data_IF_801208995119
#
_entry.id   IF_801208995119
#
_cell.length_a   1.000
_cell.length_b   1.000
_cell.length_c   1.000
_cell.angle_alpha   90.00
_cell.angle_beta   90.00
_cell.angle_gamma   90.00
#
_symmetry.space_group_name_H-M   'P 1'
#
loop_
_entity.id
_entity.type
_entity.pdbx_description
1 polymer ?
#
# COMPACT_ATOMS: atom_id res chain seq x y z
N UNK A 1 5.68 5.23 -38.51
CA UNK A 1 6.53 4.15 -38.76
C UNK A 1 6.91 3.60 -36.88
N UNK A 2 6.03 2.72 -36.87
CA UNK A 2 6.24 2.15 -35.23
C UNK A 2 7.24 1.31 -35.03
N UNK A 3 7.95 1.77 -34.48
CA UNK A 3 9.37 1.21 -33.98
C UNK A 3 8.74 -0.15 -33.58
N UNK A 4 9.61 -1.49 -34.39
CA UNK A 4 9.19 -2.65 -33.72
C UNK A 4 10.23 -2.57 -32.14
N UNK A 5 9.39 -2.89 -31.21
CA UNK A 5 9.98 -2.91 -29.86
C UNK A 5 10.55 -4.17 -29.98
N UNK A 6 11.93 -3.83 -29.20
CA UNK A 6 12.70 -4.45 -28.89
C UNK A 6 12.41 -5.46 -27.68
N UNK A 7 12.11 -6.52 -27.49
CA UNK A 7 12.05 -7.62 -26.75
C UNK A 7 12.84 -8.37 -26.84
N UNK A 8 14.51 -8.92 -26.83
CA UNK A 8 15.23 -9.25 -27.23
C UNK A 8 14.56 -11.13 -26.67
N UNK A 9 14.63 -11.20 -25.37
CA UNK A 9 14.09 -12.44 -24.53
C UNK A 9 12.73 -12.99 -24.60
N UNK A 10 12.01 -12.44 -24.99
CA UNK A 10 10.32 -12.53 -24.83
C UNK A 10 9.91 -12.27 -23.63
N UNK A 11 9.65 -11.07 -23.12
CA UNK A 11 9.93 -11.11 -21.27
C UNK A 11 8.40 -10.61 -21.43
N UNK A 12 8.07 -9.77 -22.72
CA UNK A 12 6.80 -8.84 -22.43
C UNK A 12 5.73 -10.17 -22.54
N UNK A 13 5.05 -10.25 -21.76
CA UNK A 13 3.61 -11.27 -22.12
C UNK A 13 2.14 -10.31 -22.08
N UNK A 14 0.96 -10.01 -22.07
CA UNK A 14 0.03 -9.96 -21.96
C UNK A 14 0.31 -8.05 -21.55
N UNK A 15 0.76 -7.52 -21.84
CA UNK A 15 1.83 -5.92 -21.13
C UNK A 15 2.42 -5.66 -20.15
N UNK A 16 2.57 -7.05 -19.45
CA UNK A 16 3.51 -6.96 -18.20
C UNK A 16 4.56 -7.92 -18.32
N UNK A 17 5.78 -7.62 -17.56
CA UNK A 17 6.66 -8.33 -17.44
C UNK A 17 6.73 -9.65 -17.10
N UNK A 18 6.89 -10.95 -17.80
CA UNK A 18 6.95 -12.13 -17.28
C UNK A 18 8.37 -12.94 -17.45
N UNK A 19 9.01 -13.50 -16.51
CA UNK A 19 10.63 -14.35 -17.19
C UNK A 19 10.08 -15.98 -16.15
N UNK A 20 9.77 -16.86 -16.53
CA UNK A 20 9.75 -17.96 -15.91
C UNK A 20 10.90 -18.27 -15.38
N UNK A 21 10.75 -19.37 -14.86
CA UNK A 21 12.41 -20.20 -13.95
C UNK A 21 13.50 -20.45 -14.66
N UNK A 22 12.94 -20.94 -15.71
CA UNK A 22 13.71 -21.80 -16.79
C UNK A 22 14.97 -20.50 -17.59
N UNK A 23 13.69 -19.44 -18.26
CA UNK A 23 14.17 -18.38 -18.53
C UNK A 23 15.20 -17.79 -17.65
N UNK A 24 14.64 -17.45 -16.73
CA UNK A 24 15.22 -16.73 -15.44
C UNK A 24 16.73 -17.23 -15.41
N UNK A 25 16.80 -18.66 -14.76
CA UNK A 25 18.04 -18.93 -14.55
C UNK A 25 18.94 -18.89 -15.99
N UNK A 26 18.66 -18.71 -17.12
CA UNK A 26 19.13 -19.29 -18.15
C UNK A 26 20.47 -17.39 -18.07
N UNK A 27 18.94 -16.75 -18.49
CA UNK A 27 19.71 -15.46 -18.42
C UNK A 27 20.44 -14.97 -17.37
N UNK A 28 20.28 -15.15 -16.22
CA UNK A 28 21.27 -14.95 -15.08
C UNK A 28 22.48 -16.05 -15.34
N UNK A 29 22.84 -17.18 -15.85
CA UNK A 29 23.64 -17.77 -16.60
C UNK A 29 24.31 -17.40 -17.53
N UNK A 30 24.04 -16.55 -18.45
CA UNK A 30 24.35 -16.39 -19.56
C UNK A 30 24.78 -14.62 -20.10
N UNK A 31 24.35 -13.55 -18.98
CA UNK A 31 24.55 -12.56 -19.18
C UNK A 31 24.92 -11.36 -17.59
N UNK A 32 25.58 -10.57 -17.73
CA UNK A 32 25.74 -9.50 -16.88
C UNK A 32 24.27 -9.20 -15.58
N UNK A 33 24.26 -9.16 -14.54
CA UNK A 33 23.25 -8.50 -13.68
C UNK A 33 22.43 -6.79 -13.98
N UNK A 34 23.90 -5.84 -14.68
CA UNK A 34 23.50 -5.28 -15.12
C UNK A 34 23.12 -4.81 -16.67
N UNK A 35 22.97 -5.65 -17.19
CA UNK A 35 22.92 -5.92 -18.86
C UNK A 35 21.56 -6.80 -18.97
N UNK A 36 20.94 -7.28 -17.69
CA UNK A 36 19.68 -7.83 -17.33
C UNK A 36 18.44 -6.54 -16.55
N UNK A 37 19.29 -6.22 -16.36
CA UNK A 37 18.48 -4.82 -15.28
C UNK A 37 18.27 -3.81 -16.40
N UNK A 38 19.12 -3.68 -17.41
CA UNK A 38 18.93 -2.68 -18.43
C UNK A 38 17.86 -3.39 -19.88
N UNK A 39 17.89 -4.34 -20.03
CA UNK A 39 16.94 -4.83 -20.82
C UNK A 39 15.41 -5.13 -20.27
N UNK A 40 15.11 -5.65 -19.17
CA UNK A 40 14.13 -5.31 -18.27
C UNK A 40 13.79 -3.38 -17.93
N UNK A 41 14.57 -2.79 -17.94
CA UNK A 41 14.48 -1.60 -17.74
C UNK A 41 13.54 -0.98 -19.03
N UNK A 42 14.45 -1.49 -20.27
CA UNK A 42 13.98 -1.06 -21.61
C UNK A 42 13.13 -1.76 -22.32
N UNK A 43 12.59 -2.89 -21.75
CA UNK A 43 11.08 -3.63 -22.30
C UNK A 43 10.10 -2.89 -21.72
N UNK A 44 10.09 -2.60 -19.92
CA UNK A 44 9.13 -1.32 -19.34
C UNK A 44 9.01 -0.17 -20.29
N UNK A 45 9.83 0.58 -20.39
CA UNK A 45 9.65 1.67 -20.93
C UNK A 45 9.34 1.38 -22.79
N UNK A 46 9.85 0.77 -23.61
CA UNK A 46 9.46 0.80 -25.08
C UNK A 46 7.95 0.42 -25.41
N UNK A 47 7.37 -0.58 -24.18
CA UNK A 47 6.40 -1.23 -24.28
C UNK A 47 5.00 -0.70 -23.48
N UNK A 48 5.76 0.14 -22.72
CA UNK A 48 4.56 1.31 -21.97
C UNK A 48 4.40 0.44 -20.68
N UNK A 49 4.85 -0.61 -20.28
CA UNK A 49 4.32 -0.80 -19.09
C UNK A 49 4.01 -0.83 -18.02
N UNK A 50 2.28 -0.70 -17.44
CA UNK A 50 1.67 0.15 -16.37
C UNK A 50 2.71 -0.58 -15.61
N UNK A 51 2.63 0.23 -13.93
CA UNK A 51 3.37 0.06 -12.78
C UNK A 51 2.64 -1.05 -12.11
N UNK A 52 3.37 -2.38 -11.66
CA UNK A 52 2.38 -3.14 -11.04
C UNK A 52 2.12 -3.18 -9.46
N UNK A 53 0.91 -1.93 -9.71
CA UNK A 53 0.02 -1.79 -8.42
C UNK A 53 -1.23 -3.23 -8.22
N UNK A 54 -1.40 -3.51 -7.39
CA UNK A 54 -2.45 -4.58 -6.72
C UNK A 54 -3.57 -4.42 -7.15
N UNK A 55 -4.46 -5.27 -7.59
CA UNK A 55 -5.56 -4.90 -8.58
C UNK A 55 -6.44 -5.53 -7.27
N UNK A 56 -7.74 -4.64 -6.77
CA UNK A 56 -8.58 -4.79 -5.76
C UNK A 56 -9.71 -4.39 -6.54
N UNK A 57 -10.75 -5.20 -6.44
CA UNK A 57 -12.19 -4.93 -6.65
C UNK A 57 -13.54 -4.42 -5.45
N UNK A 58 -14.16 -3.69 -5.89
CA UNK A 58 -15.28 -3.83 -4.94
C UNK A 58 -15.76 -5.08 -3.62
N UNK A 59 -15.63 -6.01 -4.20
CA UNK A 59 -15.76 -7.33 -3.80
C UNK A 59 -14.65 -7.44 -2.58
N UNK A 60 -13.57 -6.79 -3.06
CA UNK A 60 -12.37 -7.18 -2.21
C UNK A 60 -12.26 -6.25 -0.92
N UNK A 61 -12.51 -5.11 -1.37
CA UNK A 61 -12.57 -3.91 -1.04
C UNK A 61 -13.65 -3.81 0.23
N UNK A 62 -15.18 -4.04 -0.17
CA UNK A 62 -16.54 -4.51 1.10
C UNK A 62 -16.50 -5.38 1.64
N UNK A 63 -15.55 -6.73 1.49
CA UNK A 63 -15.39 -8.04 2.04
C UNK A 63 -14.61 -7.67 3.02
N UNK A 64 -13.46 -6.73 3.15
CA UNK A 64 -12.53 -6.51 3.82
C UNK A 64 -12.76 -5.22 4.81
N UNK A 65 -13.75 -4.38 4.64
CA UNK A 65 -14.63 -3.56 5.57
C UNK A 65 -15.75 -4.01 5.97
N UNK A 66 -16.43 -5.29 5.51
CA UNK A 66 -17.17 -6.16 6.50
C UNK A 66 -16.37 -6.91 7.97
N UNK A 67 -15.51 -7.37 6.92
CA UNK A 67 -14.05 -7.65 8.52
C UNK A 67 -13.99 -6.95 9.24
N UNK A 68 -13.41 -5.40 8.84
CA UNK A 68 -13.03 -4.58 10.02
C UNK A 68 -14.45 -4.41 10.89
N UNK A 69 -15.17 -4.30 10.73
CA UNK A 69 -16.60 -4.20 11.41
C UNK A 69 -16.76 -5.02 12.56
N UNK A 70 -16.40 -6.26 12.43
CA UNK A 70 -16.08 -7.29 13.46
C UNK A 70 -14.90 -7.28 14.34
N UNK A 71 -13.80 -6.51 13.86
CA UNK A 71 -12.74 -6.44 14.93
C UNK A 71 -12.65 -5.49 16.10
N UNK A 72 -12.04 -6.03 17.20
CA UNK A 72 -12.43 -5.91 18.82
C UNK A 72 -11.52 -5.26 18.91
N UNK A 73 -11.20 -4.98 20.06
CA UNK A 73 -10.02 -4.58 21.18
C UNK A 73 -8.82 -5.89 21.39
N UNK A 74 -9.76 -6.88 21.69
CA UNK A 74 -8.72 -8.41 21.75
C UNK A 74 -8.00 -8.21 20.29
N UNK A 75 -8.52 -8.49 19.53
CA UNK A 75 -7.76 -8.74 17.81
C UNK A 75 -6.11 -7.61 17.62
N UNK A 76 -6.34 -6.74 18.10
CA UNK A 76 -5.22 -5.62 17.95
C UNK A 76 -4.85 -5.26 18.99
N UNK A 77 -5.22 -5.08 20.43
CA UNK A 77 -4.51 -5.25 21.92
C UNK A 77 -3.99 -6.36 22.10
N UNK A 78 -2.46 -6.71 22.40
CA UNK A 78 -1.64 -8.10 23.34
C UNK A 78 -1.47 -7.71 24.30
N UNK A 79 -1.17 -8.55 25.58
CA UNK A 79 -0.70 -8.17 27.27
C UNK A 79 0.67 -7.94 26.33
N UNK A 80 1.93 -7.13 27.52
CA UNK A 80 2.99 -7.22 27.41
C UNK A 80 3.91 -7.53 27.57
N UNK A 81 3.11 -8.69 28.18
CA UNK A 81 3.63 -10.15 29.25
C UNK A 81 4.44 -11.12 27.42
N UNK A 82 3.83 -10.51 26.79
CA UNK A 82 4.15 -11.82 25.55
C UNK A 82 5.83 -10.98 24.98
N UNK A 83 5.96 -9.81 24.96
CA UNK A 83 7.14 -9.34 24.72
C UNK A 83 8.74 -9.37 25.47
N UNK A 84 8.94 -10.81 25.71
CA UNK A 84 9.94 -11.09 26.42
C UNK A 84 11.40 -11.07 25.84
N UNK A 85 11.13 -10.64 24.67
CA UNK A 85 12.77 -10.19 23.90
C UNK A 85 13.48 -8.74 24.03
N UNK A 86 12.39 -8.01 24.81
CA UNK A 86 13.11 -6.55 25.02
C UNK A 86 12.62 -5.87 26.24
N UNK A 87 13.76 -5.10 26.88
CA UNK A 87 13.40 -4.80 28.43
C UNK A 87 12.56 -3.44 28.37
N UNK A 88 11.59 -3.54 27.84
CA UNK A 88 10.53 -2.65 27.72
C UNK A 88 9.94 -2.47 29.10
N UNK A 89 9.93 -0.71 29.53
CA UNK A 89 9.34 -0.30 30.44
C UNK A 89 7.75 -0.10 30.34
N UNK A 90 7.52 -0.98 31.18
CA UNK A 90 5.87 -0.92 30.96
C UNK A 90 5.06 0.33 31.22
N UNK A 91 5.85 1.52 31.48
CA UNK A 91 4.92 2.62 32.22
C UNK A 91 5.22 3.54 30.44
N UNK A 92 5.61 3.13 29.40
CA UNK A 92 5.60 4.02 28.02
C UNK A 92 4.45 3.20 27.39
N UNK A 93 3.69 2.01 27.44
CA UNK A 93 2.88 1.34 27.02
C UNK A 93 1.35 1.63 27.82
N UNK A 94 0.79 2.50 26.58
CA UNK A 94 -0.95 2.41 27.38
C UNK A 94 -1.59 1.11 27.63
N UNK A 95 -1.89 1.85 29.06
CA UNK A 95 -2.33 0.14 29.73
C UNK A 95 -1.52 -0.65 29.94
N UNK A 96 -0.38 -0.96 29.61
CA UNK A 96 0.30 -2.12 29.59
C UNK A 96 0.00 -2.87 28.26
N UNK A 97 -0.36 -2.39 26.78
CA UNK A 97 -1.22 -3.30 26.46
C UNK A 97 0.09 -2.81 25.08
N UNK A 98 0.14 -3.74 23.97
CA UNK A 98 0.95 -3.55 22.68
C UNK A 98 -0.18 -4.20 21.65
N UNK A 99 0.06 -2.93 20.62
CA UNK A 99 -0.91 -3.10 19.47
C UNK A 99 0.06 -4.47 18.24
N UNK A 100 -1.25 -5.15 18.04
CA UNK A 100 -0.93 -6.44 16.88
C UNK A 100 -1.08 -5.61 15.50
N UNK A 101 0.27 -5.91 14.80
CA UNK A 101 0.04 -5.21 13.72
C UNK A 101 -1.14 -6.05 12.94
N UNK A 102 -2.59 -5.72 12.34
CA UNK A 102 -3.66 -5.96 11.68
C UNK A 102 -3.51 -5.44 10.23
N UNK A 103 -3.81 -5.66 9.56
CA UNK A 103 -4.18 -5.72 7.66
C UNK A 103 -5.70 -5.22 7.41
N UNK A 104 -6.61 -6.04 8.42
CA UNK A 104 -8.10 -5.86 8.46
C UNK A 104 -8.64 -4.37 7.86
N UNK A 105 -9.26 -3.91 6.88
CA UNK A 105 -9.58 -2.60 6.23
C UNK A 105 -8.29 -2.13 5.27
N UNK A 106 -7.03 -2.40 5.18
CA UNK A 106 -5.91 -1.88 4.28
C UNK A 106 -6.62 -2.22 3.08
N UNK A 107 -7.35 -3.18 2.50
CA UNK A 107 -7.84 -3.08 1.18
C UNK A 107 -9.35 -2.41 1.00
N UNK A 108 -10.13 -2.11 2.21
CA UNK A 108 -11.07 -1.33 2.09
C UNK A 108 -10.41 0.14 1.93
N UNK A 109 -9.30 0.50 2.56
CA UNK A 109 -8.88 2.34 2.20
C UNK A 109 -7.98 2.13 1.16
N UNK A 110 -7.45 1.21 0.40
CA UNK A 110 -5.87 0.77 -0.45
C UNK A 110 -7.00 1.19 -1.88
N UNK A 111 -8.31 0.46 -1.99
CA UNK A 111 -9.62 0.22 -3.66
C UNK A 111 -9.14 1.70 -3.73
N UNK A 112 -9.39 2.90 -2.73
CA UNK A 112 -9.61 4.31 -3.10
C UNK A 112 -8.57 5.20 -3.48
N UNK A 113 -7.35 4.95 -2.82
CA UNK A 113 -6.30 5.77 -2.49
C UNK A 113 -5.00 4.97 -2.37
N UNK A 114 -4.77 3.91 -3.22
CA UNK A 114 -3.36 3.33 -3.10
C UNK A 114 -3.30 3.84 -4.28
N UNK A 115 -3.73 4.45 -5.06
CA UNK A 115 -3.12 5.03 -6.98
C UNK A 115 -2.38 6.47 -6.24
N UNK A 116 -2.85 7.50 -5.42
CA UNK A 116 -2.55 8.61 -4.94
C UNK A 116 -1.59 8.17 -4.20
N UNK A 117 -1.58 7.24 -3.31
CA UNK A 117 -0.20 6.85 -2.23
C UNK A 117 1.01 6.72 -3.11
N UNK A 118 0.77 5.97 -4.46
CA UNK A 118 1.74 5.17 -5.25
C UNK A 118 2.32 6.08 -5.88
N UNK A 119 1.22 7.70 -6.10
CA UNK A 119 2.14 9.16 -6.85
C UNK A 119 2.60 9.74 -5.75
N UNK A 120 2.82 9.54 -4.64
CA UNK A 120 3.24 10.73 -3.53
C UNK A 120 4.96 11.01 -3.81
N UNK A 121 5.65 11.43 -4.08
CA UNK A 121 6.47 11.87 -4.21
C UNK A 121 7.42 12.25 -2.22
N UNK A 122 8.40 11.66 -1.92
CA UNK A 122 9.08 12.93 -1.24
C UNK A 122 10.17 13.55 -1.32
N UNK A 123 10.85 14.58 -0.59
CA UNK A 123 11.97 15.13 -0.60
C UNK A 123 12.92 14.43 -0.90
N UNK A 124 13.30 13.10 -0.27
CA UNK A 124 14.59 12.39 -0.62
C UNK A 124 14.58 10.92 -1.19
N UNK A 125 13.17 10.70 -1.52
CA UNK A 125 12.44 9.67 -2.47
C UNK A 125 12.00 9.90 -3.44
N UNK A 126 11.85 9.28 -4.53
CA UNK A 126 10.74 9.08 -5.58
C UNK A 126 9.49 8.24 -5.38
N UNK A 127 8.17 8.62 -5.67
CA UNK A 127 7.28 7.97 -5.23
C UNK A 127 7.47 6.55 -5.89
N UNK A 128 6.52 5.41 -6.02
CA UNK A 128 6.50 4.29 -6.16
C UNK A 128 6.49 4.66 -8.14
N UNK A 129 5.26 5.63 -8.35
CA UNK A 129 5.03 6.01 -10.03
C UNK A 129 6.18 6.10 -10.24
N UNK A 130 6.75 6.81 -9.88
CA UNK A 130 8.31 8.15 -10.84
C UNK A 130 9.56 6.93 -10.56
N UNK A 131 9.32 5.89 -9.47
CA UNK A 131 10.72 5.09 -9.67
C UNK A 131 10.22 3.95 -10.83
N UNK A 132 9.30 3.68 -11.27
CA UNK A 132 8.72 2.79 -12.35
C UNK A 132 9.42 3.50 -13.73
N UNK A 133 9.17 5.30 -13.40
CA UNK A 133 9.04 5.64 -15.04
C UNK A 133 10.27 5.80 -15.36
N UNK A 134 11.11 6.82 -14.39
CA UNK A 134 12.50 6.96 -14.69
C UNK A 134 13.40 5.90 -14.67
N UNK A 135 14.42 5.82 -15.66
CA UNK A 135 15.20 4.60 -15.61
C UNK A 135 16.26 4.66 -14.66
N UNK A 136 17.20 5.59 -14.12
CA UNK A 136 17.82 5.64 -13.24
C UNK A 136 17.10 5.04 -11.91
N UNK A 137 16.15 5.34 -11.70
CA UNK A 137 15.46 4.78 -10.38
C UNK A 137 14.79 3.27 -10.94
N UNK A 138 14.24 2.93 -11.68
CA UNK A 138 13.60 1.77 -12.02
C UNK A 138 15.16 1.09 -12.32
N UNK A 139 16.85 1.24 -12.51
CA UNK A 139 17.32 0.13 -12.53
C UNK A 139 17.72 -0.01 -11.16
N UNK A 140 17.45 0.68 -10.23
CA UNK A 140 18.17 0.64 -9.01
C UNK A 140 16.65 -0.49 -8.12
N UNK A 141 16.04 -0.08 -8.35
CA UNK A 141 14.81 -1.15 -8.48
C UNK A 141 14.98 -2.63 -8.60
N UNK A 142 15.04 -2.71 -9.88
CA UNK A 142 15.59 -3.53 -10.50
C UNK A 142 16.82 -4.76 -9.72
N UNK A 143 17.35 -3.84 -9.10
CA UNK A 143 18.94 -4.49 -8.20
C UNK A 143 17.98 -5.46 -6.72
N UNK A 144 16.92 -5.42 -6.88
CA UNK A 144 15.96 -5.84 -5.50
C UNK A 144 15.95 -7.44 -5.82
N UNK A 145 15.55 -7.57 -7.67
CA UNK A 145 15.48 -9.40 -7.72
C UNK A 145 16.79 -10.50 -7.29
N UNK A 146 17.91 -9.94 -7.46
CA UNK A 146 19.00 -10.51 -6.70
C UNK A 146 18.98 -10.65 -5.47
N UNK A 147 18.59 -9.33 -4.52
CA UNK A 147 18.72 -9.48 -2.92
C UNK A 147 17.78 -10.21 -2.51
N UNK A 148 16.30 -10.73 -3.39
CA UNK A 148 14.46 -11.32 -3.12
C UNK A 148 15.74 -13.01 -3.68
N UNK A 149 16.45 -13.15 -4.11
CA UNK A 149 16.46 -14.24 -4.53
C UNK A 149 15.25 -15.12 -5.59
N UNK A 150 14.93 -14.41 -6.54
CA UNK A 150 13.42 -15.16 -6.50
C UNK A 150 13.66 -15.67 -7.74
N UNK A 151 12.81 -16.87 -7.91
CA UNK A 151 12.90 -17.93 -9.16
C UNK A 151 12.42 -17.44 -9.83
N UNK A 152 11.74 -16.59 -10.28
CA UNK A 152 11.05 -16.07 -11.55
C UNK A 152 10.62 -14.31 -11.30
N UNK A 153 10.62 -13.46 -12.65
CA UNK A 153 9.89 -12.16 -12.82
C UNK A 153 9.01 -12.44 -12.91
N UNK A 154 7.75 -11.47 -12.32
CA UNK A 154 6.31 -11.08 -12.31
C UNK A 154 5.91 -9.98 -11.52
N UNK A 155 4.49 -9.55 -12.03
CA UNK A 155 3.89 -8.26 -11.64
C UNK A 155 4.25 -8.03 -10.37
N UNK A 156 3.67 -9.36 -9.82
CA UNK A 156 4.15 -9.49 -7.98
C UNK A 156 5.05 -9.68 -7.30
N UNK A 157 6.18 -9.85 -8.24
CA UNK A 157 7.95 -9.78 -7.48
C UNK A 157 8.33 -8.39 -7.73
N UNK A 158 7.60 -7.72 -9.08
CA UNK A 158 8.08 -6.65 -9.51
C UNK A 158 7.26 -5.33 -8.38
N UNK A 159 6.25 -5.03 -7.72
CA UNK A 159 5.54 -5.02 -7.12
C UNK A 159 6.07 -5.09 -5.37
N UNK A 160 6.66 -5.97 -4.98
CA UNK A 160 7.28 -6.61 -4.09
C UNK A 160 8.54 -5.78 -3.65
N UNK A 161 9.37 -5.56 -5.14
CA UNK A 161 10.61 -5.05 -5.43
C UNK A 161 10.10 -3.35 -4.91
N UNK A 162 9.16 -2.93 -5.13
CA UNK A 162 8.75 -0.86 -5.19
C UNK A 162 8.63 -1.27 -3.43
N UNK A 163 7.86 -2.25 -3.01
CA UNK A 163 7.42 -2.02 -1.55
C UNK A 163 9.06 -2.18 -0.70
N UNK A 164 9.90 -2.95 -1.07
CA UNK A 164 10.77 -3.23 -0.20
C UNK A 164 11.99 -1.71 -0.80
N UNK A 165 11.91 -1.40 -1.50
CA UNK A 165 12.62 0.30 -1.33
C UNK A 165 12.27 1.57 -0.81
N UNK A 166 11.44 0.85 0.34
CA UNK A 166 10.54 2.26 1.21
C UNK A 166 10.14 3.16 0.35
N UNK A 167 9.86 3.33 -1.24
CA UNK A 167 9.49 4.97 -1.93
C UNK A 167 7.81 4.67 -1.37
N UNK A 168 7.34 3.46 -0.98
CA UNK A 168 5.77 3.96 -1.01
C UNK A 168 5.27 4.77 0.36
N UNK A 169 4.82 5.79 0.74
CA UNK A 169 3.62 6.34 1.55
C UNK A 169 3.30 5.74 2.67
N UNK A 170 3.58 5.54 3.91
CA UNK A 170 3.20 4.48 4.32
C UNK A 170 2.01 4.85 5.16
N UNK A 171 1.21 3.74 5.48
CA UNK A 171 -0.56 3.78 5.82
C UNK A 171 -1.03 3.28 7.03
N UNK A 172 -1.73 4.21 7.32
CA UNK A 172 -1.90 4.27 8.83
C UNK A 172 -3.18 3.18 8.58
N UNK A 173 -3.77 2.15 10.39
CA UNK A 173 -4.38 0.61 9.85
C UNK A 173 -5.36 1.44 10.55
N UNK A 174 -6.47 0.85 9.44
CA UNK A 174 -8.08 0.73 9.77
C UNK A 174 -8.36 0.19 10.86
N UNK A 175 -7.50 -1.02 11.24
CA UNK A 175 -8.63 -1.75 12.41
C UNK A 175 -8.01 -1.00 13.73
N UNK A 176 -6.81 -0.93 13.80
CA UNK A 176 -6.14 0.12 14.76
C UNK A 176 -6.51 1.67 14.77
N UNK A 177 -7.79 2.38 14.00
CA UNK A 177 -8.52 3.57 14.53
C UNK A 177 -9.89 3.09 14.57
N UNK A 178 -10.16 1.81 14.19
CA UNK A 178 -11.32 1.40 14.75
C UNK A 178 -11.45 1.41 16.63
N UNK A 179 -10.47 0.44 16.54
CA UNK A 179 -10.40 -0.04 17.64
C UNK A 179 -9.98 0.77 18.87
N UNK A 180 -9.16 2.08 18.66
CA UNK A 180 -9.25 3.33 19.27
C UNK A 180 -10.07 4.22 20.03
N UNK A 181 -10.73 4.32 18.80
CA UNK A 181 -12.43 5.20 18.68
C UNK A 181 -13.05 4.44 19.50
N UNK A 182 -13.10 3.28 19.57
CA UNK A 182 -14.37 2.11 20.40
C UNK A 182 -13.51 2.47 21.87
N UNK A 183 -12.50 1.96 22.17
CA UNK A 183 -11.99 2.10 23.11
C UNK A 183 -11.87 3.27 24.18
N UNK A 184 -11.57 4.41 23.69
CA UNK A 184 -11.86 5.70 23.90
C UNK A 184 -13.48 6.27 23.97
N UNK A 185 -14.38 5.56 23.73
CA UNK A 185 -15.63 5.70 23.36
C UNK A 185 -15.81 6.98 22.90
N UNK A 186 -15.43 7.35 21.75
CA UNK A 186 -15.09 8.64 20.66
C UNK A 186 -16.75 9.03 20.29
N UNK A 187 -17.33 9.66 20.81
CA UNK A 187 -18.71 10.15 19.67
C UNK A 187 -17.70 11.40 18.78
N UNK A 188 -17.03 11.60 18.58
CA UNK A 188 -16.49 13.47 18.36
C UNK A 188 -14.91 12.95 17.68
N UNK A 189 -14.79 12.57 16.16
CA UNK A 189 -13.19 12.11 15.66
C UNK A 189 -13.22 13.70 15.19
N UNK A 190 -11.35 14.40 15.60
CA UNK A 190 -11.14 15.29 14.76
C UNK A 190 -9.91 15.07 14.23
N UNK A 191 -9.70 14.99 12.64
CA UNK A 191 -8.46 13.95 12.08
C UNK A 191 -7.93 15.62 11.12
N UNK A 192 -7.13 16.09 11.71
CA UNK A 192 -6.52 17.16 11.23
C UNK A 192 -5.43 17.05 10.33
N UNK A 193 -5.31 15.53 9.73
CA UNK A 193 -3.94 15.18 8.50
C UNK A 193 -4.87 13.55 8.11
N UNK A 194 -6.00 13.45 7.43
CA UNK A 194 -7.26 12.67 7.08
C UNK A 194 -6.01 11.68 6.59
N UNK A 195 -4.90 11.88 5.35
CA UNK A 195 -4.15 11.29 4.80
C UNK A 195 -4.27 10.37 3.74
N UNK A 196 -4.55 8.96 3.82
CA UNK A 196 -4.99 8.23 2.80
C UNK A 196 -6.55 7.63 3.00
N UNK A 197 -7.17 8.29 4.10
CA UNK A 197 -8.38 7.94 4.24
C UNK A 197 -8.48 6.58 5.35
N UNK A 198 -7.35 6.19 6.15
CA UNK A 198 -7.03 4.64 6.58
C UNK A 198 -8.17 5.08 7.91
N UNK A 199 -7.88 6.20 8.45
CA UNK A 199 -8.57 6.60 9.69
C UNK A 199 -10.19 6.90 9.46
N UNK A 200 -10.36 7.60 8.46
CA UNK A 200 -11.89 7.76 8.07
C UNK A 200 -12.65 6.29 8.08
N UNK A 201 -11.68 5.42 7.21
CA UNK A 201 -12.38 4.24 6.78
C UNK A 201 -12.74 3.66 8.61
N UNK A 202 -11.27 3.39 9.42
CA UNK A 202 -11.56 2.72 10.52
C UNK A 202 -12.67 4.01 11.61
N UNK A 203 -12.83 5.13 10.95
CA UNK A 203 -14.20 5.83 11.94
C UNK A 203 -15.34 5.18 11.24
N UNK A 204 -15.56 5.45 10.15
CA UNK A 204 -17.21 4.36 9.71
C UNK A 204 -17.41 3.38 10.23
N UNK A 205 -16.09 2.04 10.42
CA UNK A 205 -16.37 1.14 11.29
C UNK A 205 -16.82 1.14 13.11
N UNK A 206 -16.13 2.16 13.33
CA UNK A 206 -16.42 2.29 14.87
C UNK A 206 -17.58 2.75 15.18
N UNK A 207 -17.56 2.85 16.68
CA UNK A 207 -19.02 3.48 17.22
C UNK A 207 -19.17 4.54 17.34
N UNK A 208 -18.22 5.84 16.73
CA UNK A 208 -18.51 7.31 17.32
C UNK A 208 -19.07 7.73 15.91
N UNK A 209 -19.73 8.81 16.51
CA UNK A 209 -20.55 9.31 16.16
C UNK A 209 -20.42 9.83 14.48
N UNK A 210 -19.36 11.56 14.86
CA UNK A 210 -18.85 12.64 13.62
C UNK A 210 -17.44 12.28 13.91
N UNK A 211 -17.34 12.60 12.41
CA UNK A 211 -15.86 12.83 11.65
C UNK A 211 -15.83 14.36 11.30
N UNK A 212 -14.55 14.75 11.56
CA UNK A 212 -13.92 16.55 11.14
C UNK A 212 -12.65 16.06 10.49
N UNK A 213 -12.60 15.72 9.36
CA UNK A 213 -11.22 15.36 8.59
C UNK A 213 -10.83 16.97 7.87
N UNK A 214 -9.34 17.17 7.70
CA UNK A 214 -8.95 17.88 7.11
C UNK A 214 -7.11 17.32 6.34
N UNK A 215 -7.45 17.86 5.16
CA UNK A 215 -6.06 17.37 4.37
C UNK A 215 -5.76 18.74 3.11
N UNK A 216 -4.58 19.04 3.56
CA UNK A 216 -4.04 19.87 2.16
C UNK A 216 -3.86 18.97 0.78
N UNK A 217 -4.05 17.73 0.81
CA UNK A 217 -4.17 17.30 -0.64
C UNK A 217 -5.06 17.04 -0.92
N UNK A 218 -5.75 18.07 -2.31
CA UNK A 218 -7.22 18.13 -2.94
C UNK A 218 -7.12 16.49 -3.84
N UNK A 219 -6.27 16.06 -4.10
CA UNK A 219 -6.48 14.30 -5.19
C UNK A 219 -6.77 13.81 -4.10
N UNK A 220 -7.39 13.39 -2.82
CA UNK A 220 -7.42 12.54 -1.93
C UNK A 220 -9.23 12.64 -2.30
N UNK A 221 -9.88 14.08 -1.85
CA UNK A 221 -11.20 14.39 -1.91
C UNK A 221 -12.31 13.47 -2.12
N UNK A 222 -11.91 13.46 -4.03
CA UNK A 222 -12.76 12.51 -4.86
C UNK A 222 -13.01 11.13 -4.26
N UNK A 223 -11.85 10.58 -3.89
CA UNK A 223 -11.83 9.35 -3.11
C UNK A 223 -12.50 9.22 -1.68
N UNK A 224 -11.98 10.05 -1.09
CA UNK A 224 -12.80 10.42 0.16
C UNK A 224 -14.66 10.21 0.33
N UNK A 225 -14.88 11.01 -0.98
CA UNK A 225 -16.56 10.84 -1.08
C UNK A 225 -17.24 9.73 -1.47
N UNK A 226 -15.85 8.90 -2.42
CA UNK A 226 -16.32 7.46 -2.87
C UNK A 226 -16.58 6.68 -1.57
N UNK A 227 -15.59 6.27 -1.03
CA UNK A 227 -15.41 5.52 -0.01
C UNK A 227 -16.36 5.75 1.29
N UNK A 228 -16.95 7.44 1.55
CA UNK A 228 -17.96 7.76 2.50
C UNK A 228 -19.23 6.92 1.58
N UNK A 229 -19.78 7.34 0.74
CA UNK A 229 -20.72 6.66 0.09
C UNK A 229 -20.93 4.77 0.28
N UNK A 230 -19.64 4.30 -0.08
CA UNK A 230 -19.68 2.97 -0.29
C UNK A 230 -19.81 2.44 1.46
N UNK A 231 -19.33 3.22 1.99
CA UNK A 231 -19.37 2.23 3.88
C UNK A 231 -19.73 3.01 4.84
N UNK A 232 -20.52 4.44 4.56
CA UNK A 232 -21.39 5.47 5.75
C UNK A 232 -22.20 4.74 5.81
N UNK A 233 -23.07 3.32 5.97
CA UNK A 233 -24.12 2.56 6.36
C UNK A 233 -25.26 3.32 7.20
N UNK A 234 -23.87 3.78 8.71
CA UNK A 234 -25.19 4.17 9.72
C UNK A 234 -25.26 5.73 9.27
N UNK A 235 -25.44 6.13 8.27
CA UNK A 235 -25.11 7.88 8.29
C UNK A 235 -25.09 8.94 9.01
N UNK A 236 -23.64 8.30 9.53
CA UNK A 236 -22.64 8.79 10.57
C UNK A 236 -21.90 10.20 9.85
N UNK A 237 -22.72 11.54 10.94
CA UNK A 237 -21.62 12.67 10.09
C UNK A 237 -19.99 12.91 9.80
N UNK A 238 -20.16 13.03 8.59
CA UNK A 238 -19.01 13.67 8.48
C UNK A 238 -18.73 14.69 7.45
N UNK A 239 -17.46 15.80 7.74
CA UNK A 239 -16.98 16.50 7.41
C UNK A 239 -15.48 16.44 6.41
N UNK A 240 -15.39 16.85 5.75
CA UNK A 240 -13.90 16.99 5.20
C UNK A 240 -13.39 18.28 4.39
N UNK A 241 -12.34 18.47 5.32
CA UNK A 241 -12.23 19.93 4.61
C UNK A 241 -10.54 20.07 3.63
N UNK A 242 -10.34 20.09 2.76
CA UNK A 242 -9.29 20.64 2.43
C UNK A 242 -9.04 22.14 2.60
N UNK A 243 -7.31 21.73 2.94
CA UNK A 243 -6.78 22.98 3.87
C UNK A 243 -5.64 23.16 4.41
#
# INVERSE_FOLDING_TARGET
MTKKMKDPWGIVKDGEIYIDPQNWQYINDVHDVDDIKKAISDAIRDNDIPMPMRELSEEDASSDFQELLSITEDDIFMDSSWYTRYDYNPKYFFNKKILKSSKVGNKASDYYQQYNRWLCDSINAPSPYRTWREERFRLTLLSALWGLKVPSVDSSVLRTCISLRKYVASQFRPSTAKVVYDNYKAKRVLDFSSGWGDRLCGFMASNAESYFGVDPNERLFPQYEKMVNDFNHDNKKIILKND
#
